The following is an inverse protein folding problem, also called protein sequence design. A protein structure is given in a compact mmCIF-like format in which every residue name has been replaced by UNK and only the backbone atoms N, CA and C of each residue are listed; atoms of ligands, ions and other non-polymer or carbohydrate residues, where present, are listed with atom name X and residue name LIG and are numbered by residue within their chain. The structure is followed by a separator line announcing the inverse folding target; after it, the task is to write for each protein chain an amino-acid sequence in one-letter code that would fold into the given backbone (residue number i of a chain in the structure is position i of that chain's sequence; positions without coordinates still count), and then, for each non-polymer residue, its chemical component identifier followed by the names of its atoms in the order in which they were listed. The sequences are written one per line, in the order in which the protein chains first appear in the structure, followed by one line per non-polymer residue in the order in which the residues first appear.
data_IF_963698166840
#
_entry.id   IF_963698166840
#
_cell.length_a   1.000
_cell.length_b   1.000
_cell.length_c   1.000
_cell.angle_alpha   90.00
_cell.angle_beta   90.00
_cell.angle_gamma   90.00
#
_symmetry.space_group_name_H-M   'P 1'
#
loop_
_entity.id
_entity.type
_entity.pdbx_description
1 polymer ?
#
# COMPACT_ATOMS: atom_id res chain seq x y z
N UNK A 1 -17.64 0.56 4.58
CA UNK A 1 -17.18 -1.05 4.77
C UNK A 1 -17.07 -1.01 5.82
N UNK A 2 -17.17 -1.43 7.07
CA UNK A 2 -16.48 -1.41 8.38
C UNK A 2 -16.76 -2.76 8.93
N UNK A 3 -15.28 -3.53 9.83
CA UNK A 3 -15.54 -4.54 10.40
C UNK A 3 -15.24 -4.60 11.81
N UNK A 4 -16.24 -5.23 12.22
CA UNK A 4 -16.61 -5.36 13.51
C UNK A 4 -15.97 -6.14 15.13
N UNK A 5 -15.29 -5.67 15.86
CA UNK A 5 -15.39 -6.87 17.06
C UNK A 5 -15.06 -6.01 18.49
N UNK A 6 -16.31 -6.02 19.04
CA UNK A 6 -16.49 -5.70 21.28
C UNK A 6 -15.68 -4.47 21.02
N UNK A 7 -15.84 -3.52 21.74
CA UNK A 7 -15.85 -2.50 22.13
C UNK A 7 -14.46 -1.73 20.94
N UNK A 8 -15.50 -1.43 19.80
CA UNK A 8 -14.72 -1.76 18.43
C UNK A 8 -14.26 -0.60 17.64
N UNK A 9 -12.91 -0.25 18.25
CA UNK A 9 -11.98 0.15 17.47
C UNK A 9 -11.56 -0.10 16.04
N UNK A 10 -12.91 0.92 15.08
CA UNK A 10 -12.91 0.58 13.63
C UNK A 10 -11.47 1.06 13.21
N UNK A 11 -10.89 -0.02 12.06
CA UNK A 11 -9.54 0.62 11.32
C UNK A 11 -9.98 0.91 10.03
N UNK A 12 -9.52 2.04 9.62
CA UNK A 12 -9.91 2.67 8.34
C UNK A 12 -9.09 1.91 7.31
N UNK A 13 -9.37 0.71 6.58
CA UNK A 13 -8.51 0.48 5.55
C UNK A 13 -8.94 0.60 4.04
N UNK A 14 -9.56 1.83 4.02
CA UNK A 14 -9.71 2.91 2.94
C UNK A 14 -10.42 3.88 2.95
N UNK A 15 -10.36 4.59 1.79
CA UNK A 15 -10.59 5.95 1.48
C UNK A 15 -9.42 6.98 1.80
N UNK A 16 -9.88 8.52 1.49
CA UNK A 16 -9.35 9.35 1.61
C UNK A 16 -9.88 10.71 1.94
N UNK A 17 -9.47 11.98 1.42
CA UNK A 17 -10.38 12.97 0.81
C UNK A 17 -10.48 13.54 -0.96
N UNK A 18 -12.08 13.84 -1.15
CA UNK A 18 -12.18 14.04 -2.14
C UNK A 18 -11.91 15.28 -2.47
N UNK A 19 -12.14 16.07 -3.80
CA UNK A 19 -12.12 17.75 -3.64
C UNK A 19 -13.59 18.29 -3.38
N UNK A 20 -13.44 19.13 -3.49
CA UNK A 20 -14.91 19.91 -3.12
C UNK A 20 -15.86 20.54 -4.09
N UNK A 21 -15.02 20.13 -5.39
CA UNK A 21 -15.52 20.62 -6.91
C UNK A 21 -16.85 20.06 -6.97
N UNK A 22 -17.02 18.56 -6.90
CA UNK A 22 -17.50 17.45 -6.82
C UNK A 22 -17.08 16.44 -8.09
N UNK A 23 -16.19 16.74 -8.39
CA UNK A 23 -15.68 15.65 -9.62
C UNK A 23 -14.92 14.18 -8.96
N UNK A 24 -14.89 14.65 -7.63
CA UNK A 24 -15.03 13.60 -6.98
C UNK A 24 -13.55 12.99 -7.63
N UNK A 25 -12.53 13.93 -7.36
CA UNK A 25 -11.10 14.03 -7.34
C UNK A 25 -10.58 13.13 -6.03
N UNK A 26 -9.90 12.23 -6.15
CA UNK A 26 -9.22 11.97 -4.95
C UNK A 26 -7.75 12.62 -4.79
N UNK A 27 -8.25 13.61 -3.10
CA UNK A 27 -6.45 14.31 -2.91
C UNK A 27 -6.46 13.96 -2.06
N UNK A 28 -5.01 14.63 -0.87
CA UNK A 28 -4.44 14.34 0.20
C UNK A 28 -3.89 12.57 0.23
N UNK A 29 -4.02 12.90 1.15
CA UNK A 29 -3.81 11.59 1.89
C UNK A 29 -5.06 10.12 1.83
N UNK A 30 -4.28 9.14 0.91
CA UNK A 30 -4.88 7.87 0.78
C UNK A 30 -4.76 6.62 0.94
N UNK A 31 -5.82 5.46 1.24
CA UNK A 31 -5.60 3.98 1.59
C UNK A 31 -6.63 3.67 0.84
N UNK A 32 -6.05 2.62 -0.29
CA UNK A 32 -6.47 2.03 -1.60
C UNK A 32 -6.38 0.59 -1.10
N UNK A 33 -7.25 -0.13 -1.54
CA UNK A 33 -7.31 -1.91 -1.82
C UNK A 33 -6.55 -2.13 -2.92
N UNK A 34 -5.69 -3.58 -2.88
CA UNK A 34 -5.74 -3.87 -3.84
C UNK A 34 -6.81 -4.43 -4.73
N UNK A 35 -6.43 -4.56 -6.20
CA UNK A 35 -7.61 -5.37 -7.06
C UNK A 35 -7.74 -6.72 -6.64
N UNK A 36 -7.06 -7.29 -6.31
CA UNK A 36 -7.21 -8.75 -5.98
C UNK A 36 -7.27 -9.05 -3.96
N UNK A 37 -7.90 -7.90 -3.20
CA UNK A 37 -8.53 -7.82 -2.18
C UNK A 37 -9.31 -8.43 -1.71
N UNK A 38 -8.87 -9.75 -1.30
CA UNK A 38 -10.14 -11.00 -0.60
C UNK A 38 -9.36 -11.49 1.16
N UNK A 39 -10.26 -12.30 0.96
CA UNK A 39 -10.16 -12.77 3.02
C UNK A 39 -8.76 -13.65 2.52
N UNK A 40 -7.84 -14.12 1.55
CA UNK A 40 -6.53 -14.28 1.81
C UNK A 40 -5.40 -13.79 1.18
N UNK A 41 -5.59 -12.61 0.78
CA UNK A 41 -5.14 -11.05 -0.44
C UNK A 41 -5.64 -9.77 0.13
N UNK A 42 -4.92 -9.54 1.23
CA UNK A 42 -5.31 -7.65 1.97
C UNK A 42 -4.27 -7.18 1.40
N UNK A 43 -3.83 -6.85 0.38
CA UNK A 43 -2.94 -5.89 0.02
C UNK A 43 -3.82 -4.32 0.33
N UNK A 44 -3.04 -3.45 0.94
CA UNK A 44 -3.31 -2.44 1.03
C UNK A 44 -2.43 -1.90 1.06
N UNK A 45 -2.57 -0.07 -0.57
CA UNK A 45 -1.92 0.71 -0.49
C UNK A 45 -2.01 1.71 0.21
N UNK A 46 -0.78 3.01 0.21
CA UNK A 46 -1.17 4.16 1.15
C UNK A 46 -0.52 5.52 0.61
N UNK A 47 -0.37 6.09 0.40
CA UNK A 47 0.08 7.23 0.15
C UNK A 47 -0.41 8.58 -0.27
N UNK A 48 -0.01 9.67 -0.88
CA UNK A 48 -0.52 10.57 -1.30
C UNK A 48 -1.05 11.23 -2.80
N UNK A 49 -1.88 11.61 -2.94
CA UNK A 49 -2.64 12.10 -4.25
C UNK A 49 -2.71 13.74 -4.35
N UNK A 50 -2.02 14.53 -5.28
CA UNK A 50 -2.06 16.22 -5.18
C UNK A 50 -3.52 16.26 -6.01
N UNK A 51 -3.54 18.09 -5.82
CA UNK A 51 -5.02 18.13 -6.13
C UNK A 51 -5.87 17.80 -7.60
N UNK A 52 -5.11 17.12 -8.54
CA UNK A 52 -4.98 16.55 -9.99
C UNK A 52 -5.38 15.60 -9.78
N UNK A 53 -5.91 14.99 -8.74
CA UNK A 53 -5.66 13.17 -8.31
C UNK A 53 -4.73 12.35 -8.62
N UNK A 54 -3.73 12.85 -9.13
CA UNK A 54 -2.43 12.18 -9.54
C UNK A 54 -1.64 11.65 -7.96
N UNK A 55 -1.02 10.53 -7.92
CA UNK A 55 -0.43 10.22 -7.12
C UNK A 55 1.31 10.58 -6.99
N UNK A 56 1.16 10.84 -5.92
CA UNK A 56 2.87 11.88 -5.89
C UNK A 56 3.51 11.01 -4.93
N UNK A 57 4.69 11.30 -4.16
CA UNK A 57 5.73 10.94 -3.19
C UNK A 57 6.06 9.56 -2.78
N UNK A 58 5.69 9.85 -1.71
CA UNK A 58 5.94 8.21 -0.91
C UNK A 58 4.70 7.45 -0.94
N UNK A 59 4.60 6.07 -1.63
CA UNK A 59 3.57 4.87 -1.59
C UNK A 59 4.09 3.70 -0.73
N UNK A 60 3.34 3.23 -0.05
CA UNK A 60 3.79 2.26 0.75
C UNK A 60 2.68 0.90 0.38
N UNK A 61 2.78 -0.48 0.22
CA UNK A 61 2.30 -1.34 0.25
C UNK A 61 2.36 -1.85 1.46
N UNK A 62 1.35 -2.40 1.87
CA UNK A 62 1.51 -3.52 3.46
C UNK A 62 0.07 -4.72 2.70
N UNK A 63 0.67 -6.02 3.40
CA UNK A 63 -0.21 -6.53 3.69
C UNK A 63 -0.65 -7.44 4.72
N UNK A 64 -2.05 -7.16 5.01
CA UNK A 64 -2.45 -7.94 6.11
C UNK A 64 -2.06 -9.61 6.11
N UNK A 65 -2.21 -10.13 6.82
CA UNK A 65 -2.46 -11.70 6.88
C UNK A 65 -3.47 -12.00 7.78
N UNK A 66 -4.81 -12.37 7.08
CA UNK A 66 -5.62 -13.10 8.66
C UNK A 66 -5.17 -14.43 9.01
N UNK A 67 -5.51 -14.30 10.32
CA UNK A 67 -4.99 -15.62 11.45
C UNK A 67 -5.80 -16.04 12.18
N UNK A 68 -6.39 -16.66 12.18
CA UNK A 68 -7.60 -17.31 13.29
C UNK A 68 -7.46 -16.57 14.51
N UNK A 69 -8.28 -16.43 15.19
CA UNK A 69 -8.79 -15.49 16.37
C UNK A 69 -7.71 -15.94 17.96
N UNK A 70 -7.06 -17.15 17.58
CA UNK A 70 -6.15 -17.56 19.06
C UNK A 70 -5.51 -16.80 19.61
N UNK A 71 -4.31 -15.99 18.95
CA UNK A 71 -3.38 -14.70 19.08
C UNK A 71 -3.52 -13.04 19.19
N UNK A 72 -4.86 -12.67 19.38
CA UNK A 72 -5.06 -11.35 19.35
C UNK A 72 -4.31 -10.27 19.56
N UNK A 73 -3.99 -10.70 20.97
CA UNK A 73 -3.14 -9.71 21.36
C UNK A 73 -2.03 -9.80 21.11
N UNK A 74 -1.43 -10.65 21.30
CA UNK A 74 0.32 -10.25 20.62
C UNK A 74 0.61 -10.17 19.08
N UNK A 75 -0.23 -10.16 18.22
CA UNK A 75 -0.08 -9.85 16.74
C UNK A 75 -0.72 -8.28 16.21
N UNK A 76 -1.34 -7.44 17.42
CA UNK A 76 -1.36 -6.03 16.76
C UNK A 76 -0.17 -5.47 16.94
N UNK A 77 0.33 -5.81 18.25
CA UNK A 77 1.80 -4.67 18.54
C UNK A 77 2.77 -5.12 17.43
N UNK A 78 2.74 -6.58 16.88
CA UNK A 78 3.89 -6.84 15.90
C UNK A 78 3.39 -6.81 14.25
N UNK A 79 2.06 -6.60 14.01
CA UNK A 79 1.67 -6.13 13.02
C UNK A 79 2.07 -4.64 12.58
N UNK A 80 1.96 -3.73 13.66
CA UNK A 80 2.41 -2.54 13.62
C UNK A 80 3.26 -2.30 13.52
N UNK A 81 4.78 -2.94 13.80
CA UNK A 81 5.97 -3.02 13.91
C UNK A 81 6.73 -3.28 12.32
N UNK A 82 6.25 -4.23 11.40
CA UNK A 82 6.70 -5.17 10.45
C UNK A 82 6.08 -5.41 9.06
N UNK A 83 5.52 -4.45 8.42
CA UNK A 83 4.67 -4.94 7.54
C UNK A 83 4.70 -3.75 6.45
N UNK A 84 5.79 -3.25 5.92
CA UNK A 84 6.29 -2.70 4.92
C UNK A 84 6.89 -3.72 3.87
N UNK A 85 5.90 -4.09 2.89
CA UNK A 85 6.64 -5.01 2.20
C UNK A 85 6.53 -4.80 0.61
N UNK A 86 6.64 -3.56 0.81
CA UNK A 86 6.62 -3.07 -0.85
C UNK A 86 6.66 -1.62 -0.72
N UNK A 87 6.71 -0.72 -2.00
CA UNK A 87 6.50 0.47 -2.13
C UNK A 87 7.52 1.64 -2.50
N UNK A 88 7.14 2.44 -3.55
CA UNK A 88 8.04 3.44 -4.11
C UNK A 88 7.74 4.79 -3.84
N UNK A 89 8.68 5.39 -4.66
CA UNK A 89 8.27 7.07 -5.03
C UNK A 89 7.65 7.37 -6.03
N UNK A 90 6.36 8.12 -6.05
CA UNK A 90 5.90 8.78 -7.55
C UNK A 90 7.16 10.24 -7.56
N UNK A 91 6.90 10.83 -9.18
CA UNK A 91 7.59 11.96 -8.86
C UNK A 91 6.32 12.92 -8.42
N UNK A 92 6.93 14.57 -7.58
CA UNK A 92 6.00 15.39 -7.00
C UNK A 92 5.10 16.39 -8.27
N UNK A 93 5.71 16.38 -9.33
CA UNK A 93 5.35 16.66 -10.72
C UNK A 93 3.57 16.48 -11.01
N UNK A 94 3.38 15.67 -10.85
CA UNK A 94 2.22 14.52 -11.13
C UNK A 94 2.30 13.72 -12.08
N UNK A 95 3.07 13.60 -12.75
CA UNK A 95 3.24 12.82 -14.04
C UNK A 95 3.08 11.31 -13.66
N UNK A 96 2.56 10.67 -12.03
CA UNK A 96 2.62 9.36 -12.21
C UNK A 96 3.95 8.40 -12.44
N UNK A 97 5.20 9.20 -12.39
CA UNK A 97 6.48 8.99 -13.05
C UNK A 97 6.86 8.28 -11.71
N UNK A 98 7.27 7.10 -11.68
CA UNK A 98 7.59 6.30 -11.05
C UNK A 98 9.36 6.28 -10.60
N UNK A 99 9.95 6.99 -9.82
CA UNK A 99 11.23 7.45 -9.19
C UNK A 99 11.68 6.81 -7.93
N UNK A 100 13.16 6.58 -8.02
CA UNK A 100 13.88 5.78 -7.22
C UNK A 100 13.89 4.10 -6.77
N UNK A 101 13.81 3.86 -5.80
CA UNK A 101 14.06 2.45 -5.61
C UNK A 101 12.62 1.71 -4.91
N UNK A 102 11.96 1.14 -5.94
CA UNK A 102 10.65 0.20 -5.81
C UNK A 102 10.88 -1.22 -5.30
N UNK A 103 9.98 -1.08 -4.21
CA UNK A 103 9.64 -2.81 -3.45
C UNK A 103 8.82 -3.24 -4.22
N UNK A 104 8.19 -4.13 -4.91
CA UNK A 104 7.43 -4.95 -5.38
C UNK A 104 7.38 -6.01 -4.97
N UNK A 105 6.03 -6.56 -4.48
CA UNK A 105 5.71 -7.73 -4.02
C UNK A 105 5.82 -8.76 -5.35
N UNK A 106 6.52 -9.71 -5.12
CA UNK A 106 6.61 -10.90 -6.70
C UNK A 106 5.18 -11.83 -6.51
N UNK A 107 5.07 -12.04 -8.18
CA UNK A 107 3.88 -12.79 -8.02
C UNK A 107 3.81 -14.28 -7.77
N UNK A 108 4.21 -14.24 -7.34
CA UNK A 108 4.25 -16.09 -6.13
C UNK A 108 4.46 -15.65 -4.76
N UNK A 109 4.73 -14.23 -4.31
CA UNK A 109 3.94 -13.72 -3.18
C UNK A 109 2.98 -14.36 -2.45
N UNK A 110 3.38 -15.36 -1.41
CA UNK A 110 2.57 -16.40 -0.65
C UNK A 110 2.48 -15.62 1.16
N UNK A 111 1.79 -16.01 1.61
CA UNK A 111 1.54 -15.99 3.27
C UNK A 111 3.02 -16.95 3.50
N UNK A 112 3.33 -17.50 3.05
CA UNK A 112 4.60 -18.21 3.53
C UNK A 112 6.08 -17.99 2.93
N UNK A 113 6.00 -17.07 2.05
CA UNK A 113 7.16 -16.67 1.30
C UNK A 113 7.17 -15.11 1.04
N UNK A 114 8.18 -14.55 1.65
CA UNK A 114 8.58 -13.28 1.10
C UNK A 114 9.51 -12.89 0.41
N UNK A 115 8.88 -12.72 -1.14
CA UNK A 115 9.91 -12.93 -2.03
C UNK A 115 9.72 -10.71 -2.31
N UNK A 116 10.42 -10.03 -2.53
CA UNK A 116 10.07 -9.19 -2.98
C UNK A 116 11.53 -8.22 -3.46
N UNK A 117 11.31 -7.61 -5.07
CA UNK A 117 12.06 -7.60 -6.05
C UNK A 117 12.64 -6.09 -5.89
N UNK A 118 13.42 -5.25 -5.93
CA UNK A 118 14.32 -3.75 -5.68
C UNK A 118 13.85 -3.53 -7.39
N UNK A 119 13.85 -2.33 -7.66
CA UNK A 119 13.56 -1.78 -9.04
C UNK A 119 14.15 -0.78 -9.06
N UNK A 120 15.14 -0.33 -9.43
CA UNK A 120 15.36 0.92 -9.71
C UNK A 120 14.70 1.67 -10.98
N UNK A 121 14.16 3.08 -10.61
CA UNK A 121 13.81 3.55 -11.82
C UNK A 121 14.78 4.94 -11.82
N UNK A 122 15.06 5.14 -13.36
CA UNK A 122 15.77 6.19 -13.42
C UNK A 122 15.03 7.43 -14.36
N UNK A 123 15.47 8.53 -15.15
CA UNK A 123 14.27 9.16 -15.49
C UNK A 123 14.12 8.99 -17.00
N UNK A 124 14.93 7.53 -17.17
CA UNK A 124 14.66 6.71 -18.58
C UNK A 124 13.82 5.46 -18.72
N UNK A 125 13.32 5.33 -17.47
CA UNK A 125 12.70 4.25 -16.94
C UNK A 125 13.62 3.08 -16.14
N UNK A 126 13.20 1.81 -16.26
CA UNK A 126 13.50 1.12 -15.04
C UNK A 126 15.18 0.17 -15.48
N UNK A 127 16.13 0.62 -14.46
CA UNK A 127 17.23 -0.29 -14.95
C UNK A 127 17.17 -1.43 -13.90
N UNK A 128 17.31 -2.75 -14.57
CA UNK A 128 17.15 -3.43 -14.26
C UNK A 128 18.59 -4.34 -13.49
N UNK A 129 18.95 -3.71 -12.21
CA UNK A 129 19.98 -4.71 -11.75
C UNK A 129 19.54 -5.42 -10.80
N UNK A 130 19.20 -6.33 -10.99
CA UNK A 130 19.40 -7.90 -9.69
C UNK A 130 20.50 -7.79 -9.05
N UNK A 131 20.62 -7.72 -7.39
CA UNK A 131 21.87 -8.02 -6.81
C UNK A 131 21.10 -9.13 -6.06
N UNK A 132 21.82 -9.97 -6.50
CA UNK A 132 21.63 -11.33 -6.00
C UNK A 132 22.27 -11.21 -4.40
#
# INVERSE_FOLDING_TARGET
MYCQFNEKEYYKIGGGLYDQEGNQIKIGKWIELDKKFNHHNQIINSGEYNIHGMKIGRWDIMYCKYKEKKYQKMQILLKIIQIFSGGGSYDQEGNQIKIGEWVKLHHQFDCQKQVTCRIDYGMNGPKSGIKR
#
